data_IF_800234257118
#
_entry.id   IF_800234257118
#
_cell.length_a   1.000
_cell.length_b   1.000
_cell.length_c   1.000
_cell.angle_alpha   90.00
_cell.angle_beta   90.00
_cell.angle_gamma   90.00
#
_symmetry.space_group_name_H-M   'P 1'
#
loop_
_entity.id
_entity.type
_entity.pdbx_description
1 polymer ?
#
# COMPACT_ATOMS: atom_id res chain seq x y z
N UNK A 1 -6.64 2.36 -3.06
CA UNK A 1 -6.14 3.89 -3.40
C UNK A 1 -5.33 4.40 -3.25
N UNK A 2 -4.01 4.58 -4.21
CA UNK A 2 -3.13 5.41 -4.46
C UNK A 2 -3.56 6.74 -5.05
N UNK A 3 -3.74 8.11 -3.50
CA UNK A 3 -3.98 9.43 -3.82
C UNK A 3 -2.43 10.11 -3.66
N UNK A 4 -2.43 10.76 -4.74
CA UNK A 4 -1.21 11.32 -5.02
C UNK A 4 -1.73 12.89 -5.10
N UNK A 5 -0.87 13.24 -3.99
CA UNK A 5 -1.10 14.77 -3.18
C UNK A 5 -0.50 16.41 -3.92
N UNK A 6 -0.36 15.69 -5.05
CA UNK A 6 -0.48 16.82 -5.89
C UNK A 6 -1.09 16.77 -7.21
N UNK A 7 -1.98 17.88 -7.63
CA UNK A 7 -2.73 17.82 -8.76
C UNK A 7 -2.67 17.11 -10.25
N UNK A 8 -0.95 16.89 -10.00
CA UNK A 8 -0.13 16.34 -11.05
C UNK A 8 -0.65 15.05 -11.47
N UNK A 9 -0.77 14.22 -10.75
CA UNK A 9 -1.40 12.25 -11.06
C UNK A 9 -2.61 12.21 -10.72
N UNK A 10 -3.18 11.19 -11.72
CA UNK A 10 -4.53 10.80 -11.29
C UNK A 10 -4.73 9.85 -10.50
N UNK A 11 -5.14 9.66 -9.44
CA UNK A 11 -5.80 8.21 -8.50
C UNK A 11 -5.60 7.08 -8.62
N UNK A 12 -4.70 6.06 -8.47
CA UNK A 12 -5.03 4.60 -9.54
C UNK A 12 -5.61 3.94 -8.16
N UNK A 13 -6.27 3.08 -8.65
CA UNK A 13 -6.84 1.90 -7.78
C UNK A 13 -5.55 0.18 -8.29
N UNK A 14 -5.30 -0.19 -7.14
CA UNK A 14 -4.55 -1.59 -6.89
C UNK A 14 -5.36 -2.70 -6.65
N UNK A 15 -5.21 -3.37 -6.97
CA UNK A 15 -5.48 -4.68 -6.92
C UNK A 15 -5.51 -5.19 -5.18
N UNK A 16 -6.14 -6.29 -4.53
CA UNK A 16 -5.97 -6.73 -3.62
C UNK A 16 -4.43 -6.90 -3.25
N UNK A 17 -4.13 -7.86 -4.04
CA UNK A 17 -2.73 -8.68 -3.95
C UNK A 17 -1.82 -7.33 -4.01
N UNK A 18 -2.14 -6.41 -5.00
CA UNK A 18 -0.88 -5.37 -5.20
C UNK A 18 -1.14 -4.52 -3.73
N UNK A 19 -2.28 -3.83 -3.37
CA UNK A 19 -2.12 -3.42 -1.88
C UNK A 19 -1.39 -4.42 -0.70
N UNK A 20 -1.34 -5.79 -0.43
CA UNK A 20 -0.32 -5.81 -0.03
C UNK A 20 0.69 -6.28 0.01
N UNK A 21 1.19 -6.43 -1.48
CA UNK A 21 2.23 -6.34 -1.67
C UNK A 21 2.78 -4.74 -1.29
N UNK A 22 2.28 -3.48 -2.01
CA UNK A 22 2.89 -1.96 -1.49
C UNK A 22 2.83 -2.14 0.31
N UNK A 23 2.14 -2.68 1.08
CA UNK A 23 1.90 -2.26 2.25
C UNK A 23 2.97 -3.26 3.21
N UNK A 24 3.20 -4.49 2.67
CA UNK A 24 4.62 -5.55 2.91
C UNK A 24 6.04 -5.10 2.57
N UNK A 25 5.91 -4.61 1.30
CA UNK A 25 7.22 -3.75 0.72
C UNK A 25 7.72 -2.29 1.85
N UNK A 26 7.07 -1.82 2.12
CA UNK A 26 6.81 -0.51 2.77
C UNK A 26 7.09 -0.92 4.43
N UNK A 27 6.42 -1.92 4.95
CA UNK A 27 7.11 -2.10 6.44
C UNK A 27 7.99 -2.82 6.69
N UNK A 28 8.60 -3.38 5.46
CA UNK A 28 10.21 -4.30 5.75
C UNK A 28 11.00 -3.75 4.76
N UNK A 29 10.69 -2.93 3.62
CA UNK A 29 11.83 -2.26 3.14
C UNK A 29 13.18 -2.03 3.86
N UNK A 30 12.81 -0.66 4.80
CA UNK A 30 13.55 -0.38 5.78
C UNK A 30 14.54 -1.08 6.41
N UNK A 31 14.84 -2.03 6.88
CA UNK A 31 15.18 -2.96 7.30
C UNK A 31 16.19 -4.04 6.43
N UNK A 32 15.98 -3.81 5.19
CA UNK A 32 16.99 -4.36 4.25
C UNK A 32 16.69 -5.45 3.15
N UNK A 33 17.14 -6.29 2.30
CA UNK A 33 16.37 -7.12 1.63
C UNK A 33 15.34 -8.23 1.77
N UNK A 34 14.38 -8.00 0.87
CA UNK A 34 13.76 -9.11 1.21
C UNK A 34 13.53 -9.98 0.41
N UNK A 35 13.49 -11.12 0.83
CA UNK A 35 13.76 -12.54 -0.03
C UNK A 35 12.47 -12.94 -0.64
N UNK A 36 12.53 -13.33 -1.28
CA UNK A 36 10.95 -13.81 -2.68
C UNK A 36 10.36 -14.89 -1.83
N UNK A 37 10.68 -15.79 -1.26
CA UNK A 37 10.15 -16.41 0.03
C UNK A 37 9.24 -15.98 1.32
N UNK A 38 9.78 -14.95 1.75
CA UNK A 38 9.41 -14.35 2.86
C UNK A 38 8.00 -13.40 1.70
N UNK A 39 7.73 -12.90 0.93
CA UNK A 39 7.25 -11.66 0.30
C UNK A 39 5.82 -13.08 -0.17
N UNK A 40 6.51 -14.15 -0.93
CA UNK A 40 5.04 -15.07 -1.30
C UNK A 40 4.46 -15.54 -0.06
N UNK A 41 5.29 -16.26 0.84
CA UNK A 41 4.20 -16.20 2.20
C UNK A 41 3.20 -15.09 2.89
N UNK A 42 4.21 -14.14 3.01
CA UNK A 42 2.84 -12.80 3.40
C UNK A 42 2.26 -12.33 2.43
N UNK A 43 2.10 -12.13 1.27
CA UNK A 43 1.33 -11.38 0.33
C UNK A 43 0.50 -12.57 -0.09
N UNK A 44 0.60 -13.76 -0.15
CA UNK A 44 -0.64 -15.08 -0.74
C UNK A 44 -0.56 -16.06 -0.29
N UNK A 45 0.12 -16.52 0.70
CA UNK A 45 -0.36 -18.02 1.17
C UNK A 45 -0.93 -17.74 2.46
N UNK A 46 -0.94 -16.47 3.19
CA UNK A 46 -1.40 -16.72 4.44
C UNK A 46 -3.11 -15.79 3.88
N UNK A 47 -3.15 -15.92 2.71
CA UNK A 47 -4.29 -16.02 2.24
C UNK A 47 -4.91 -16.30 1.74
N UNK A 48 -4.29 -17.85 1.93
CA UNK A 48 -4.89 -18.77 0.88
C UNK A 48 -4.50 -18.98 -0.80
N UNK A 49 -3.59 -18.44 -1.14
CA UNK A 49 -3.45 -18.01 -2.55
C UNK A 49 -2.17 -18.92 -2.88
N UNK A 50 -2.15 -19.15 -4.18
CA UNK A 50 -0.68 -19.63 -4.33
C UNK A 50 0.06 -18.99 -4.85
N UNK A 51 1.54 -19.09 -4.54
CA UNK A 51 2.78 -18.31 -4.66
C UNK A 51 3.12 -18.60 -5.59
N UNK A 52 4.12 -18.09 -6.74
CA UNK A 52 5.40 -18.20 -7.43
C UNK A 52 6.05 -17.76 -7.53
N UNK A 53 7.38 -17.84 -8.34
CA UNK A 53 8.68 -16.55 -9.27
C UNK A 53 8.23 -15.91 -9.69
N UNK A 54 7.43 -16.60 -10.81
CA UNK A 54 6.74 -15.60 -12.25
C UNK A 54 5.50 -14.87 -11.52
N UNK A 55 4.74 -15.30 -10.78
CA UNK A 55 3.48 -14.91 -9.98
C UNK A 55 3.93 -13.50 -9.09
N UNK A 56 5.06 -13.91 -8.37
CA UNK A 56 6.24 -12.56 -7.54
C UNK A 56 6.46 -10.90 -8.71
N UNK A 57 7.13 -12.04 -9.65
CA UNK A 57 7.71 -10.74 -10.58
C UNK A 57 6.70 -10.02 -11.39
N UNK A 58 5.20 -10.81 -11.77
CA UNK A 58 4.21 -9.94 -12.62
C UNK A 58 3.42 -8.76 -11.62
N UNK A 59 3.27 -9.16 -10.35
CA UNK A 59 2.48 -8.52 -9.42
C UNK A 59 3.29 -7.47 -8.34
N UNK A 60 4.75 -7.20 -8.87
CA UNK A 60 5.92 -6.60 -8.54
C UNK A 60 6.19 -5.59 -9.69
N UNK A 61 6.16 -6.21 -11.17
CA UNK A 61 6.11 -5.34 -12.21
C UNK A 61 4.66 -4.41 -12.38
N UNK A 62 3.62 -5.03 -12.74
CA UNK A 62 2.40 -4.54 -12.20
C UNK A 62 2.53 -3.31 -11.83
N UNK A 63 2.62 -3.33 -10.14
CA UNK A 63 2.98 -2.86 -8.88
C UNK A 63 3.53 -1.43 -9.49
N UNK A 64 4.67 -1.81 -9.96
CA UNK A 64 5.90 -0.43 -10.37
C UNK A 64 5.19 0.20 -11.57
N UNK A 65 4.81 -0.10 -12.54
CA UNK A 65 3.81 0.83 -13.29
C UNK A 65 3.12 1.49 -13.01
N UNK A 66 2.07 0.86 -11.79
CA UNK A 66 1.13 1.77 -11.87
C UNK A 66 1.93 2.92 -10.55
N UNK A 67 2.56 2.90 -9.85
CA UNK A 67 3.42 3.57 -9.00
C UNK A 67 4.46 4.84 -9.65
N UNK A 68 4.91 4.27 -11.27
CA UNK A 68 5.16 5.13 -11.91
C UNK A 68 4.24 6.16 -12.72
N UNK A 69 3.23 5.66 -12.78
CA UNK A 69 1.38 6.71 -13.22
C UNK A 69 1.34 7.79 -12.14
N UNK A 70 2.06 7.64 -10.87
CA UNK A 70 1.86 8.79 -9.62
C UNK A 70 3.01 9.38 -9.16
N UNK A 71 3.83 8.93 -10.31
CA UNK A 71 5.50 9.94 -9.99
C UNK A 71 6.47 8.86 -8.74
N UNK A 72 6.30 7.90 -8.91
CA UNK A 72 7.14 7.38 -7.89
C UNK A 72 7.94 6.90 -9.08
N UNK A 73 9.58 6.93 -8.55
CA UNK A 73 10.65 6.45 -9.48
C UNK A 73 10.68 4.80 -9.60
N UNK A 74 10.84 3.83 -10.95
CA UNK A 74 11.39 2.65 -11.37
C UNK A 74 11.98 1.95 -10.28
N UNK A 75 13.25 3.03 -9.80
CA UNK A 75 13.89 1.98 -8.49
C UNK A 75 13.40 2.41 -7.56
N UNK A 76 12.29 2.40 -7.35
CA UNK A 76 11.78 2.58 -5.78
C UNK A 76 11.90 0.63 -5.29
N UNK A 77 11.33 -0.08 -6.29
CA UNK A 77 11.66 -1.50 -5.68
C UNK A 77 12.87 -2.24 -6.85
N UNK A 78 14.09 -2.57 -6.50
CA UNK A 78 15.13 -2.99 -7.23
C UNK A 78 15.05 -4.30 -7.05
N UNK A 79 15.17 -5.41 -7.74
CA UNK A 79 15.25 -6.80 -7.94
C UNK A 79 16.93 -6.99 -7.51
N UNK A 80 17.31 -7.78 -6.69
CA UNK A 80 18.03 -8.75 -6.50
C UNK A 80 18.42 -10.23 -7.13
N UNK A 81 18.95 -10.55 -8.11
CA UNK A 81 18.61 -12.02 -8.74
C UNK A 81 18.81 -12.95 -7.78
N UNK A 82 17.88 -14.20 -7.95
CA UNK A 82 17.85 -14.84 -6.84
C UNK A 82 17.62 -14.87 -5.46
N UNK A 83 17.52 -13.81 -5.24
CA UNK A 83 17.60 -13.71 -3.67
C UNK A 83 16.19 -13.01 -3.13
N UNK A 84 15.60 -11.47 -4.07
CA UNK A 84 14.45 -10.66 -3.31
C UNK A 84 14.49 -9.56 -4.03
N UNK A 85 13.60 -8.89 -2.78
CA UNK A 85 13.77 -6.79 -3.39
C UNK A 85 14.31 -6.50 -2.80
N UNK A 86 14.63 -4.95 -2.72
CA UNK A 86 15.92 -3.71 -1.63
C UNK A 86 14.11 -2.25 -2.15
N UNK A 87 13.99 -2.68 -1.29
CA UNK A 87 13.11 -0.78 -1.19
C UNK A 87 14.46 0.33 -0.87
N UNK A 88 13.70 1.18 -2.51
CA UNK A 88 14.45 2.25 -2.31
C UNK A 88 14.05 3.44 -1.39
N UNK A 89 14.40 3.40 -0.09
CA UNK A 89 13.84 4.97 0.87
C UNK A 89 14.74 6.23 0.56
N UNK A 90 15.77 6.18 -0.16
CA UNK A 90 16.34 7.63 -0.22
C UNK A 90 15.31 8.61 -0.66
N UNK A 91 14.51 8.57 -1.24
CA UNK A 91 13.95 9.33 -2.14
C UNK A 91 12.58 9.42 -1.04
N UNK A 92 11.75 8.46 -0.58
CA UNK A 92 10.87 8.33 -0.33
C UNK A 92 10.73 7.99 1.68
N UNK A 93 10.16 9.22 2.44
CA UNK A 93 9.51 9.20 3.15
C UNK A 93 7.92 8.71 3.28
N UNK A 94 7.88 7.31 4.24
CA UNK A 94 6.42 6.97 4.35
C UNK A 94 6.16 7.69 5.30
N UNK A 95 4.67 8.87 4.88
CA UNK A 95 3.78 9.27 5.35
C UNK A 95 2.94 8.34 5.45
N UNK A 96 3.14 7.87 6.59
CA UNK A 96 1.46 7.28 6.72
C UNK A 96 0.87 7.55 7.55
N UNK A 97 -0.48 8.37 6.95
CA UNK A 97 -1.67 9.60 7.84
C UNK A 97 -2.33 7.66 8.21
N UNK A 98 -2.11 7.20 9.46
CA UNK A 98 -2.53 6.56 10.19
C UNK A 98 -4.38 6.84 10.49
N UNK A 99 -4.27 8.52 10.30
CA UNK A 99 -5.56 9.14 10.61
C UNK A 99 -6.73 8.77 9.69
N UNK A 100 -6.81 7.77 8.58
CA UNK A 100 -7.97 7.72 7.85
C UNK A 100 -9.32 7.29 8.88
N UNK A 101 -8.57 6.13 9.83
CA UNK A 101 -9.26 5.17 10.39
C UNK A 101 -10.09 6.06 11.82
N UNK A 102 -8.78 7.05 12.28
CA UNK A 102 -9.17 7.96 13.81
C UNK A 102 -9.83 9.05 13.10
N UNK A 103 -9.88 9.30 11.85
CA UNK A 103 -10.61 10.73 11.43
C UNK A 103 -11.90 10.49 11.30
N UNK A 104 -12.18 8.86 10.44
CA UNK A 104 -13.56 7.92 10.17
C UNK A 104 -14.12 7.87 11.05
N UNK A 105 -13.59 7.24 12.60
CA UNK A 105 -13.83 6.72 13.55
C UNK A 105 -14.90 8.06 14.08
N UNK A 106 -13.86 9.52 14.49
CA UNK A 106 -14.47 10.47 14.78
C UNK A 106 -15.34 11.37 14.09
N UNK A 107 -15.51 11.11 12.84
CA UNK A 107 -16.18 11.75 11.81
C UNK A 107 -17.77 11.41 11.85
N UNK A 108 -17.69 9.32 12.21
CA UNK A 108 -18.79 9.07 12.52
C UNK A 108 -19.54 9.35 13.66
N UNK A 109 -18.55 9.57 14.89
CA UNK A 109 -18.97 9.38 16.05
C UNK A 109 -19.63 11.50 16.23
N UNK A 110 -18.78 12.42 15.90
CA UNK A 110 -19.44 13.25 15.28
C UNK A 110 -20.79 13.90 14.51
N UNK A 111 -21.26 12.56 14.13
CA UNK A 111 -22.16 12.79 12.96
C UNK A 111 -23.55 12.45 13.13
N UNK A 112 -22.77 11.24 14.35
CA UNK A 112 -24.36 10.59 15.24
C UNK A 112 -24.53 11.50 16.38
N UNK A 113 -23.67 12.26 17.09
CA UNK A 113 -24.68 12.75 18.10
C UNK A 113 -25.12 14.43 17.46
N UNK A 114 -25.04 14.94 16.19
CA UNK A 114 -25.56 15.83 15.59
C UNK A 114 -27.41 15.33 15.08
N UNK A 115 -27.11 14.21 14.84
CA UNK A 115 -28.22 13.85 14.31
C UNK A 115 -29.30 13.32 15.51
N UNK A 116 -28.34 12.96 16.66
CA UNK A 116 -30.21 12.71 18.28
C UNK A 116 -29.90 14.25 18.70
N UNK A 117 -29.29 15.57 18.63
CA UNK A 117 -29.86 16.85 18.89
C UNK A 117 -31.01 17.68 17.97
N UNK A 118 -30.82 16.92 17.01
CA UNK A 118 -32.43 16.65 15.86
C UNK A 118 -33.32 16.11 16.10
N UNK A 119 -33.81 15.24 17.18
CA UNK A 119 -34.63 14.56 17.92
C UNK A 119 -35.49 15.29 18.61
N UNK A 120 -34.93 16.23 19.65
CA UNK A 120 -35.21 16.79 20.71
C UNK A 120 -35.81 18.24 20.26
N UNK A 121 -36.53 18.47 19.12
CA UNK A 121 -37.08 19.97 19.35
C UNK A 121 -38.39 19.50 18.65
N UNK A 122 -39.29 18.84 18.91
CA UNK A 122 -40.84 19.65 18.37
C UNK A 122 -41.39 18.84 19.98
#
# INVERSE_FOLDING_TARGET
MLLPLNSRYSPVRLRSTMSRLLLFLLEKGSIGLIRDEHIMKNVWEIHGLKASGPRLWQVVNDLKNKLDRVGVNNNFIMRLEGRGYLINTTFFESIYIRAAWVMLDKFVLESQNTASFKLVKK
#
